data_IF_442086918866
#
_entry.id   IF_442086918866
#
_cell.length_a   1.000
_cell.length_b   1.000
_cell.length_c   1.000
_cell.angle_alpha   90.00
_cell.angle_beta   90.00
_cell.angle_gamma   90.00
#
_symmetry.space_group_name_H-M   'P 1'
#
loop_
_entity.id
_entity.type
_entity.pdbx_description
1 polymer ?
#
# COMPACT_ATOMS: atom_id res chain seq x y z
N UNK A 1 19.31 6.89 21.90
CA UNK A 1 19.47 6.17 21.10
C UNK A 1 19.72 5.18 22.48
N UNK A 2 19.03 4.29 23.00
CA UNK A 2 19.11 3.39 24.60
C UNK A 2 20.18 2.39 24.07
N UNK A 3 21.30 2.10 25.10
CA UNK A 3 21.74 1.12 25.33
C UNK A 3 21.55 -0.08 24.89
N UNK A 4 20.46 -0.70 25.19
CA UNK A 4 19.71 -1.97 24.61
C UNK A 4 19.75 -2.32 23.00
N UNK A 5 19.11 -1.06 22.13
CA UNK A 5 18.90 -1.45 20.86
C UNK A 5 20.79 -1.23 19.82
N UNK A 6 21.80 -0.92 20.70
CA UNK A 6 23.15 -1.06 20.43
C UNK A 6 23.50 -2.29 20.72
N UNK A 7 23.32 -3.32 21.58
CA UNK A 7 23.41 -4.74 21.81
C UNK A 7 22.70 -5.56 20.92
N UNK A 8 21.36 -5.19 21.28
CA UNK A 8 20.69 -5.97 19.95
C UNK A 8 21.12 -5.87 18.57
N UNK A 9 21.69 -4.90 17.90
CA UNK A 9 22.36 -4.68 16.58
C UNK A 9 23.27 -5.22 16.52
N UNK A 10 24.35 -5.09 17.61
CA UNK A 10 25.41 -6.06 17.35
C UNK A 10 25.33 -7.53 17.73
N UNK A 11 24.49 -8.33 17.93
CA UNK A 11 23.79 -9.27 18.40
C UNK A 11 23.56 -9.84 16.70
N UNK A 12 22.77 -9.27 16.20
CA UNK A 12 22.33 -9.28 15.06
C UNK A 12 22.82 -9.51 13.61
N UNK A 13 23.71 -8.49 14.25
CA UNK A 13 25.64 -8.72 12.92
C UNK A 13 25.78 -9.90 13.31
N UNK A 14 26.19 -10.66 14.59
CA UNK A 14 26.68 -11.71 14.74
C UNK A 14 26.83 -13.19 14.62
N UNK A 15 25.47 -13.25 14.48
CA UNK A 15 24.82 -14.17 14.03
C UNK A 15 24.87 -15.36 12.83
N UNK A 16 26.09 -15.93 13.07
CA UNK A 16 26.31 -16.73 11.57
C UNK A 16 25.44 -17.46 11.00
N UNK A 17 24.99 -17.72 10.06
CA UNK A 17 23.94 -18.75 9.14
C UNK A 17 24.60 -19.82 9.31
N UNK A 18 23.81 -21.16 9.70
CA UNK A 18 23.97 -22.20 9.75
C UNK A 18 24.32 -22.84 8.01
N UNK A 19 25.74 -23.20 8.00
CA UNK A 19 26.02 -23.61 6.95
C UNK A 19 25.69 -25.20 6.35
N UNK A 20 24.78 -24.99 5.73
CA UNK A 20 23.94 -26.72 5.55
C UNK A 20 22.72 -26.13 4.74
N UNK A 21 23.36 -27.01 3.46
CA UNK A 21 22.53 -27.04 2.36
C UNK A 21 21.03 -28.02 2.54
N UNK A 22 19.98 -27.23 2.55
CA UNK A 22 18.35 -27.82 2.56
C UNK A 22 18.35 -28.43 1.07
N UNK A 23 17.34 -29.79 1.02
CA UNK A 23 16.91 -30.23 0.40
C UNK A 23 16.47 -29.47 -0.77
N UNK A 24 16.67 -30.28 -2.25
CA UNK A 24 15.83 -29.40 -3.22
C UNK A 24 14.01 -29.85 -2.53
N UNK A 25 13.29 -29.47 -3.00
CA UNK A 25 11.67 -29.40 -2.64
C UNK A 25 11.53 -30.77 -3.49
N UNK A 26 10.52 -31.50 -3.36
CA UNK A 26 10.04 -32.58 -4.55
C UNK A 26 8.75 -31.98 -5.27
N UNK A 27 8.77 -32.30 -6.37
CA UNK A 27 7.49 -31.88 -7.11
C UNK A 27 5.77 -32.51 -6.15
N UNK A 28 4.93 -31.24 -5.72
CA UNK A 28 3.63 -31.72 -5.46
C UNK A 28 2.54 -31.61 -6.66
N UNK A 29 2.05 -33.30 -6.73
CA UNK A 29 0.66 -32.63 -7.53
C UNK A 29 0.02 -31.23 -7.47
N UNK A 30 -0.88 -31.14 -8.79
CA UNK A 30 -1.63 -29.88 -8.53
C UNK A 30 -2.63 -29.87 -8.15
N UNK A 31 -2.98 -28.73 -7.46
CA UNK A 31 -4.14 -28.87 -6.28
C UNK A 31 -5.49 -29.26 -7.46
N UNK A 32 -6.52 -30.28 -7.08
CA UNK A 32 -8.17 -30.19 -7.91
C UNK A 32 -8.91 -28.95 -8.18
N UNK A 33 -9.51 -28.71 -9.19
CA UNK A 33 -9.88 -27.44 -9.35
C UNK A 33 -11.35 -27.88 -8.47
N UNK A 34 -11.49 -26.26 -7.78
CA UNK A 34 -12.98 -26.49 -7.18
C UNK A 34 -13.79 -25.90 -8.17
N UNK A 35 -15.00 -26.70 -7.87
CA UNK A 35 -16.39 -26.53 -9.13
C UNK A 35 -17.48 -25.29 -8.79
N UNK A 36 -16.88 -24.07 -8.99
CA UNK A 36 -17.43 -23.25 -8.50
C UNK A 36 -18.72 -22.95 -9.45
N UNK A 37 -20.22 -23.28 -8.83
CA UNK A 37 -20.87 -23.10 -9.46
C UNK A 37 -21.32 -21.70 -10.11
N UNK A 38 -21.59 -20.95 -11.01
CA UNK A 38 -22.05 -19.80 -11.29
C UNK A 38 -23.60 -19.09 -10.14
N UNK A 39 -23.02 -17.85 -9.93
CA UNK A 39 -24.20 -17.41 -8.89
C UNK A 39 -24.85 -16.82 -10.57
N UNK A 40 -26.12 -16.87 -10.27
CA UNK A 40 -27.74 -16.23 -10.83
C UNK A 40 -27.37 -14.94 -11.22
N UNK A 41 -27.53 -14.42 -12.54
CA UNK A 41 -27.33 -13.06 -12.63
C UNK A 41 -28.26 -12.32 -12.38
N UNK A 42 -28.25 -10.61 -11.36
CA UNK A 42 -29.30 -10.19 -11.32
C UNK A 42 -30.34 -9.27 -12.05
N UNK A 43 -31.55 -9.42 -11.73
CA UNK A 43 -32.74 -8.89 -12.46
C UNK A 43 -32.45 -7.87 -13.15
N UNK A 44 -32.33 -7.45 -14.10
CA UNK A 44 -32.04 -6.16 -15.02
C UNK A 44 -33.24 -5.23 -15.20
N UNK A 45 -33.48 -4.44 -13.77
CA UNK A 45 -34.67 -3.27 -13.74
C UNK A 45 -34.00 -2.26 -12.94
N UNK A 46 -33.04 -1.61 -13.04
CA UNK A 46 -33.06 0.03 -12.30
C UNK A 46 -31.91 0.38 -13.05
N UNK A 47 -32.37 1.89 -12.81
CA UNK A 47 -31.80 2.95 -13.68
C UNK A 47 -29.55 2.90 -13.86
N UNK A 48 -29.41 3.69 -15.05
CA UNK A 48 -28.00 3.73 -15.73
C UNK A 48 -27.25 3.93 -14.36
N UNK A 49 -26.37 2.58 -13.84
CA UNK A 49 -25.71 3.17 -12.74
C UNK A 49 -24.27 3.22 -14.03
N UNK A 50 -24.51 4.28 -13.39
CA UNK A 50 -23.20 5.45 -13.65
C UNK A 50 -21.85 4.67 -13.46
N UNK A 51 -21.13 3.70 -14.70
CA UNK A 51 -20.53 2.98 -13.88
C UNK A 51 -19.30 3.20 -13.56
N UNK A 52 -18.83 4.76 -13.75
CA UNK A 52 -18.10 5.50 -13.67
C UNK A 52 -17.74 5.92 -11.56
N UNK A 53 -18.80 5.58 -11.51
CA UNK A 53 -18.65 5.87 -9.59
C UNK A 53 -17.81 4.85 -8.84
N UNK A 54 -18.19 3.28 -9.20
CA UNK A 54 -17.49 2.24 -8.67
C UNK A 54 -15.83 2.55 -8.80
N UNK A 55 -15.38 2.91 -9.76
CA UNK A 55 -14.22 2.88 -9.70
C UNK A 55 -13.37 4.38 -9.53
N UNK A 56 -13.77 5.48 -9.09
CA UNK A 56 -13.40 6.68 -7.81
C UNK A 56 -13.67 6.50 -6.57
N UNK A 57 -12.05 6.91 -6.67
CA UNK A 57 -11.90 7.23 -5.17
C UNK A 57 -13.00 8.21 -3.86
N UNK A 58 -14.56 7.91 -4.10
CA UNK A 58 -15.57 8.79 -3.48
C UNK A 58 -16.08 8.52 -2.33
N UNK A 59 -16.15 9.13 -1.34
CA UNK A 59 -16.50 9.34 0.25
C UNK A 59 -17.77 9.93 0.12
N UNK A 60 -18.95 9.54 1.01
CA UNK A 60 -19.74 10.77 1.77
C UNK A 60 -18.99 11.03 3.10
N UNK A 61 -18.73 12.38 3.25
CA UNK A 61 -18.24 12.89 4.14
C UNK A 61 -18.59 12.53 5.05
N UNK A 62 -20.12 12.31 5.58
CA UNK A 62 -20.82 11.83 6.91
C UNK A 62 -20.62 10.30 7.44
N UNK A 63 -20.08 9.36 6.76
CA UNK A 63 -20.09 7.72 7.18
C UNK A 63 -18.91 7.51 6.87
N UNK A 64 -17.75 8.42 7.55
CA UNK A 64 -16.54 7.85 7.86
C UNK A 64 -16.52 7.53 9.73
N UNK A 65 -15.42 7.05 9.88
CA UNK A 65 -15.19 6.71 11.72
C UNK A 65 -14.20 7.94 12.08
N UNK A 66 -14.95 8.22 13.03
CA UNK A 66 -13.98 9.17 14.11
C UNK A 66 -12.55 8.15 14.77
N UNK A 67 -11.28 8.59 14.79
CA UNK A 67 -10.61 8.67 15.71
C UNK A 67 -11.02 8.68 17.27
N UNK A 68 -10.40 7.76 18.30
CA UNK A 68 -10.71 7.80 19.79
C UNK A 68 -10.71 9.58 20.19
N UNK A 69 -9.72 10.30 19.56
CA UNK A 69 -9.71 11.83 19.75
C UNK A 69 -10.41 13.07 19.02
N UNK A 70 -11.50 11.98 18.15
CA UNK A 70 -11.95 13.46 17.14
C UNK A 70 -11.57 14.21 16.27
N UNK A 71 -9.91 13.89 16.24
CA UNK A 71 -9.40 14.82 15.58
C UNK A 71 -9.26 14.37 14.02
N UNK A 72 -9.53 12.83 13.56
CA UNK A 72 -9.31 12.46 12.28
C UNK A 72 -10.28 11.52 11.91
N UNK A 73 -11.12 11.76 10.50
CA UNK A 73 -11.98 10.95 10.04
C UNK A 73 -11.50 10.02 9.04
N UNK A 74 -11.74 8.57 9.21
CA UNK A 74 -11.15 7.63 8.46
C UNK A 74 -12.18 7.15 7.84
N UNK A 75 -11.53 6.42 6.35
CA UNK A 75 -13.07 5.58 5.87
C UNK A 75 -12.06 4.60 5.49
N UNK A 76 -12.49 3.60 5.44
CA UNK A 76 -11.85 1.84 5.45
C UNK A 76 -12.49 1.68 3.73
N UNK A 77 -11.73 0.90 3.02
CA UNK A 77 -12.04 0.10 2.01
C UNK A 77 -12.86 0.74 0.62
N UNK A 78 -11.99 2.02 0.70
CA UNK A 78 -13.18 3.45 -0.15
C UNK A 78 -13.15 2.95 -1.79
N UNK A 79 -11.60 2.35 -2.00
CA UNK A 79 -11.35 1.83 -3.44
C UNK A 79 -10.21 0.62 -3.59
N UNK A 80 -11.58 -0.71 -3.52
CA UNK A 80 -10.65 -2.18 -3.84
C UNK A 80 -10.13 -2.61 -5.00
N UNK A 81 -8.73 -3.03 -4.54
CA UNK A 81 -8.21 -3.71 -6.23
C UNK A 81 -9.22 -4.84 -6.37
N UNK A 82 -9.31 -5.20 -7.45
CA UNK A 82 -9.69 -6.43 -8.71
C UNK A 82 -9.39 -7.47 -7.72
N UNK A 83 -8.59 -7.95 -7.42
CA UNK A 83 -7.63 -8.88 -6.71
C UNK A 83 -7.32 -9.52 -5.66
N UNK A 84 -7.66 -7.84 -4.74
CA UNK A 84 -7.16 -7.26 -3.78
C UNK A 84 -7.82 -9.01 -2.19
N UNK A 85 -9.26 -9.03 -2.89
CA UNK A 85 -9.89 -10.31 -1.82
C UNK A 85 -9.25 -11.40 -1.93
N UNK A 86 -8.85 -11.96 -3.40
CA UNK A 86 -9.01 -13.55 -3.55
C UNK A 86 -6.90 -13.20 -3.53
N UNK A 87 -6.38 -12.39 -3.47
CA UNK A 87 -4.64 -12.55 -2.59
C UNK A 87 -4.55 -12.72 -1.33
N UNK A 88 -5.70 -11.61 -0.19
CA UNK A 88 -5.73 -11.74 1.11
C UNK A 88 -6.15 -13.06 1.43
N UNK A 89 -6.53 -13.72 0.50
CA UNK A 89 -7.01 -15.55 0.94
C UNK A 89 -5.89 -16.19 0.55
N UNK A 90 -5.41 -15.63 -0.30
CA UNK A 90 -3.73 -16.81 -1.09
C UNK A 90 -2.80 -16.77 -0.45
N UNK A 91 -2.53 -15.35 0.08
CA UNK A 91 -1.38 -14.85 0.61
C UNK A 91 -1.53 -15.00 2.25
N UNK A 92 -0.65 -15.44 3.04
CA UNK A 92 -0.73 -15.50 4.42
C UNK A 92 -0.41 -13.46 5.12
N UNK A 93 0.22 -13.01 4.58
CA UNK A 93 0.90 -11.54 4.15
C UNK A 93 0.44 -10.55 3.65
N UNK A 94 0.25 -9.59 3.77
CA UNK A 94 0.16 -8.37 2.80
C UNK A 94 1.02 -7.17 3.52
N UNK A 95 0.84 -5.86 2.33
CA UNK A 95 1.81 -5.19 2.64
C UNK A 95 0.54 -3.70 3.79
N UNK A 96 1.16 -2.96 4.69
CA UNK A 96 0.63 -2.25 5.03
C UNK A 96 1.50 -1.20 4.80
N UNK A 97 0.54 0.15 4.25
CA UNK A 97 1.48 1.16 3.71
C UNK A 97 0.64 2.50 4.19
N UNK A 98 1.28 3.81 3.91
CA UNK A 98 0.77 4.99 4.03
C UNK A 98 1.50 5.82 3.20
N UNK A 99 0.69 6.67 2.79
CA UNK A 99 1.29 8.15 2.20
C UNK A 99 0.42 9.36 1.74
N UNK A 100 0.93 10.32 1.77
CA UNK A 100 0.10 11.61 1.32
C UNK A 100 0.34 11.59 -0.45
N UNK A 101 -0.36 12.45 -1.17
CA UNK A 101 -0.30 12.73 -2.75
C UNK A 101 1.25 12.83 -2.96
N UNK A 102 2.35 13.59 -1.96
CA UNK A 102 3.48 13.78 -2.65
C UNK A 102 4.40 12.68 -2.88
N UNK A 103 4.51 11.46 -2.05
CA UNK A 103 5.12 10.57 -2.13
C UNK A 103 4.12 9.29 -2.95
N UNK A 104 3.46 9.02 -3.30
CA UNK A 104 2.30 8.13 -3.76
C UNK A 104 2.44 7.48 -5.41
N UNK A 105 3.75 8.54 -5.69
CA UNK A 105 4.22 7.94 -7.29
C UNK A 105 5.12 6.91 -6.92
N UNK A 106 5.64 6.46 -5.85
CA UNK A 106 6.84 5.16 -4.88
C UNK A 106 5.67 4.43 -5.00
N UNK A 107 4.69 4.43 -4.78
CA UNK A 107 3.30 2.67 -5.05
C UNK A 107 3.58 1.97 -6.22
N UNK A 108 3.83 2.63 -7.46
CA UNK A 108 4.56 2.26 -8.47
C UNK A 108 5.72 0.97 -8.31
N UNK A 109 6.53 1.18 -7.72
CA UNK A 109 7.33 0.36 -7.92
C UNK A 109 6.93 -0.61 -6.93
N UNK A 110 6.38 0.09 -5.30
CA UNK A 110 6.61 -1.23 -3.99
C UNK A 110 5.33 -2.38 -4.96
N UNK A 111 4.13 -1.85 -5.81
CA UNK A 111 3.37 -2.38 -6.42
C UNK A 111 3.77 -3.43 -7.57
N UNK A 112 5.04 -3.17 -8.39
CA UNK A 112 5.48 -4.27 -9.21
C UNK A 112 6.07 -5.11 -8.57
N UNK A 113 6.99 -4.81 -7.40
CA UNK A 113 7.99 -5.66 -6.61
C UNK A 113 7.08 -6.74 -5.62
N UNK A 114 5.82 -6.46 -4.95
CA UNK A 114 5.12 -7.04 -4.31
C UNK A 114 3.61 -7.39 -5.03
N UNK A 115 3.84 -8.96 -5.20
CA UNK A 115 2.67 -9.61 -5.91
C UNK A 115 1.08 -10.06 -5.03
N UNK A 116 1.74 -9.92 -3.48
CA UNK A 116 0.65 -10.20 -2.34
C UNK A 116 -0.26 -8.77 -2.38
N UNK A 117 -1.66 -8.62 -1.58
CA UNK A 117 -2.30 -7.50 -1.60
C UNK A 117 -1.54 -6.38 -0.83
N UNK A 118 -1.66 -5.16 -1.10
CA UNK A 118 -1.21 -4.03 -0.39
C UNK A 118 -2.59 -3.10 0.51
N UNK A 119 -2.50 -2.76 1.49
CA UNK A 119 -3.56 -1.92 2.06
C UNK A 119 -2.74 -0.50 2.18
N UNK A 120 -3.40 0.81 1.34
CA UNK A 120 -2.93 1.83 1.51
C UNK A 120 -3.62 2.53 2.03
N UNK A 121 -3.17 3.36 3.24
CA UNK A 121 -3.65 4.49 4.20
C UNK A 121 -3.76 6.01 3.28
N UNK A 122 -4.10 6.67 2.84
CA UNK A 122 -3.76 7.95 2.31
C UNK A 122 -4.68 8.67 2.53
N UNK A 123 -4.07 10.10 3.02
CA UNK A 123 -4.33 11.66 3.53
C UNK A 123 -4.02 12.29 3.34
N UNK A 124 -5.19 13.39 2.92
CA UNK A 124 -5.46 14.44 2.19
C UNK A 124 -6.39 15.38 3.49
N UNK A 125 -6.06 16.82 2.93
CA UNK A 125 -6.79 17.80 3.74
C UNK A 125 -7.23 18.94 2.86
N UNK A 126 -8.77 18.50 3.21
CA UNK A 126 -9.82 19.61 2.54
C UNK A 126 -10.10 19.37 0.70
N UNK A 127 -10.68 20.14 0.32
CA UNK A 127 -11.43 19.81 -1.11
C UNK A 127 -9.96 19.98 -2.29
N UNK A 128 -9.01 20.27 -2.07
CA UNK A 128 -8.30 20.90 -3.17
C UNK A 128 -7.00 19.62 -3.15
N UNK A 129 -6.91 19.32 -1.88
CA UNK A 129 -5.82 18.07 -1.93
C UNK A 129 -5.98 16.61 -2.12
N UNK A 130 -7.34 16.94 -1.87
CA UNK A 130 -8.11 15.55 -1.97
C UNK A 130 -8.58 15.50 -3.58
N UNK A 131 -9.21 16.52 -4.50
CA UNK A 131 -9.33 16.22 -5.30
C UNK A 131 -7.97 15.89 -6.50
N UNK A 132 -6.75 16.17 -6.18
CA UNK A 132 -5.70 15.89 -6.77
C UNK A 132 -5.18 14.40 -6.24
N UNK A 133 -5.45 13.69 -5.12
CA UNK A 133 -5.14 12.60 -4.61
C UNK A 133 -6.03 11.75 -5.50
N UNK A 134 -7.18 11.78 -5.57
CA UNK A 134 -8.32 11.19 -6.63
C UNK A 134 -7.94 11.21 -8.21
N UNK A 135 -7.86 12.45 -8.25
CA UNK A 135 -7.35 12.09 -9.95
C UNK A 135 -5.93 12.03 -10.12
N UNK A 136 -5.28 11.86 -8.74
CA UNK A 136 -3.50 10.94 -9.06
C UNK A 136 -4.07 9.39 -9.09
N UNK A 137 -4.73 8.94 -8.08
CA UNK A 137 -5.21 7.62 -8.01
C UNK A 137 -5.78 6.91 -8.93
N UNK A 138 -6.71 7.74 -9.96
CA UNK A 138 -7.26 7.16 -11.07
C UNK A 138 -5.90 7.12 -12.34
N UNK A 139 -5.08 7.92 -12.36
CA UNK A 139 -4.00 7.75 -13.02
C UNK A 139 -3.07 6.41 -12.94
N UNK A 140 -2.78 6.14 -11.17
CA UNK A 140 -2.06 5.67 -11.28
C UNK A 140 -3.09 3.52 -11.48
N UNK A 141 -4.15 3.41 -11.06
CA UNK A 141 -5.40 2.91 -11.46
C UNK A 141 -5.50 2.56 -13.08
N UNK A 142 -5.17 3.70 -14.17
CA UNK A 142 -5.40 3.15 -15.34
C UNK A 142 -3.84 2.82 -15.74
N UNK A 143 -2.91 3.24 -15.48
CA UNK A 143 -1.17 2.98 -15.94
C UNK A 143 -0.99 1.68 -15.56
N UNK A 144 -1.23 1.16 -13.97
CA UNK A 144 -0.59 0.34 -13.94
C UNK A 144 -1.22 -0.96 -13.37
N UNK A 145 -1.29 -1.95 -14.03
CA UNK A 145 -2.07 -2.68 -13.09
C UNK A 145 -2.00 -2.93 -11.99
N UNK A 146 -0.53 -3.41 -11.76
CA UNK A 146 -0.73 -4.28 -9.89
C UNK A 146 -1.47 -3.18 -9.13
N UNK A 147 -1.66 -2.07 -9.50
CA UNK A 147 -1.97 -1.31 -8.06
C UNK A 147 -3.58 -1.40 -8.86
N UNK A 148 -4.07 -1.30 -9.98
CA UNK A 148 -5.80 -1.27 -9.53
C UNK A 148 -5.96 -2.80 -9.36
N UNK A 149 -5.17 -4.27 -9.31
CA UNK A 149 -5.53 -4.90 -9.54
C UNK A 149 -5.33 -5.47 -7.47
N UNK A 150 -4.05 -5.06 -6.78
CA UNK A 150 -4.09 -5.11 -6.09
C UNK A 150 -3.78 -4.51 -4.66
N UNK A 151 -4.31 -3.25 -4.95
CA UNK A 151 -3.91 -2.37 -3.91
C UNK A 151 -5.61 -2.14 -3.57
N UNK A 152 -6.24 -1.80 -2.24
CA UNK A 152 -7.04 -1.41 -1.68
C UNK A 152 -6.56 -0.03 -0.05
N UNK A 153 -7.59 1.25 -1.35
CA UNK A 153 -7.28 2.83 -0.71
C UNK A 153 -7.87 3.05 0.59
N UNK A 154 -7.28 3.58 1.53
CA UNK A 154 -8.23 4.34 2.91
C UNK A 154 -7.80 5.77 2.47
N UNK A 155 -8.87 6.25 3.30
CA UNK A 155 -8.92 7.60 3.46
C UNK A 155 -8.31 8.04 4.98
N UNK A 156 -7.99 9.14 5.39
CA UNK A 156 -7.87 9.89 6.54
C UNK A 156 -7.51 11.66 6.16
N UNK A 157 -8.41 12.18 6.65
CA UNK A 157 -8.88 13.40 6.72
C UNK A 157 -8.92 13.80 8.19
N UNK A 158 -8.17 15.56 8.46
CA UNK A 158 -8.33 16.26 9.72
C UNK A 158 -9.98 16.71 9.69
N UNK A 159 -10.19 17.02 11.20
CA UNK A 159 -11.22 17.18 11.09
C UNK A 159 -11.69 18.75 10.65
N UNK A 160 -10.99 19.55 10.91
CA UNK A 160 -10.66 20.64 10.35
C UNK A 160 -10.91 20.76 8.77
N UNK A 161 -10.19 20.03 8.25
CA UNK A 161 -10.11 19.71 6.81
C UNK A 161 -10.92 18.22 5.62
N UNK A 162 -12.08 18.39 6.42
CA UNK A 162 -13.08 17.29 5.89
C UNK A 162 -13.71 17.85 4.27
N UNK A 163 -13.27 17.45 3.13
CA UNK A 163 -14.23 17.54 1.78
C UNK A 163 -15.24 17.53 2.07
N UNK A 164 -15.82 18.25 1.69
CA UNK A 164 -17.14 18.98 0.51
C UNK A 164 -17.83 18.10 -0.55
N UNK A 165 -18.41 16.93 -0.30
CA UNK A 165 -18.79 15.64 -1.20
C UNK A 165 -20.25 15.81 -1.38
N UNK A 166 -20.35 15.87 -3.01
CA UNK A 166 -19.41 15.03 -4.07
C UNK A 166 -18.21 15.87 -4.64
N UNK A 167 -17.12 16.10 -4.68
CA UNK A 167 -15.77 16.52 -5.51
C UNK A 167 -15.71 15.67 -6.83
N UNK A 168 -15.57 16.48 -8.09
CA UNK A 168 -15.09 15.94 -8.67
C UNK A 168 -13.75 15.64 -9.04
N UNK A 169 -13.02 14.31 -9.22
CA UNK A 169 -11.40 14.77 -9.27
C UNK A 169 -10.79 14.86 -10.22
N UNK A 170 -9.20 15.29 -10.24
CA UNK A 170 -8.61 16.04 -11.14
C UNK A 170 -8.31 15.25 -12.33
N UNK A 171 -8.91 15.61 -13.55
CA UNK A 171 -8.71 15.34 -15.13
C UNK A 171 -7.01 14.49 -14.69
N UNK A 172 -6.63 13.58 -15.56
CA UNK A 172 -5.43 12.97 -15.50
C UNK A 172 -5.75 11.99 -16.28
N UNK A 173 -6.30 11.96 -17.29
CA UNK A 173 -6.47 11.44 -18.95
C UNK A 173 -5.23 11.11 -19.63
N UNK A 174 -4.99 12.66 -19.53
CA UNK A 174 -3.77 13.22 -20.51
C UNK A 174 -2.10 13.12 -19.45
N UNK A 175 -2.34 12.74 -18.79
CA UNK A 175 -1.01 12.23 -18.00
C UNK A 175 -0.22 10.98 -18.88
N UNK A 176 1.14 10.74 -18.67
CA UNK A 176 1.87 10.22 -19.22
C UNK A 176 2.70 8.92 -18.37
N UNK A 177 1.88 7.49 -18.54
CA UNK A 177 2.30 6.48 -17.91
C UNK A 177 3.73 6.16 -17.59
N UNK A 178 4.22 6.76 -18.34
CA UNK A 178 6.34 6.24 -18.31
C UNK A 178 6.80 7.45 -17.16
N UNK A 179 6.05 8.46 -16.86
CA UNK A 179 6.54 9.28 -16.09
C UNK A 179 5.70 9.78 -14.58
N UNK A 180 5.61 8.63 -13.74
CA UNK A 180 4.54 9.11 -12.80
C UNK A 180 4.92 9.80 -11.74
N UNK A 181 6.29 9.64 -11.70
CA UNK A 181 6.42 11.31 -10.68
C UNK A 181 6.51 12.65 -11.67
N UNK A 182 6.80 12.90 -12.70
CA UNK A 182 6.70 13.80 -13.77
C UNK A 182 4.73 13.83 -13.92
N UNK A 183 4.26 13.19 -13.60
CA UNK A 183 2.51 13.72 -13.68
C UNK A 183 2.24 14.08 -12.53
N UNK A 184 2.79 13.35 -11.49
CA UNK A 184 2.05 13.71 -10.07
C UNK A 184 2.67 15.00 -10.01
N UNK A 185 4.19 15.50 -9.97
CA UNK A 185 4.13 17.23 -10.33
C UNK A 185 3.45 18.09 -10.79
N UNK A 186 3.15 17.82 -12.55
CA UNK A 186 2.06 18.73 -12.71
C UNK A 186 0.76 18.47 -12.18
N UNK A 187 0.05 17.58 -11.32
CA UNK A 187 -1.12 17.79 -10.52
C UNK A 187 -0.66 18.77 -9.73
N UNK A 188 0.62 18.23 -8.94
CA UNK A 188 0.69 18.99 -7.36
C UNK A 188 0.96 20.74 -7.91
N UNK A 189 1.05 21.04 -9.08
CA UNK A 189 1.37 22.47 -9.47
C UNK A 189 0.13 23.15 -9.60
N UNK A 190 -1.10 22.68 -9.43
CA UNK A 190 -2.91 23.23 -9.22
C UNK A 190 -2.75 23.02 -7.37
N UNK A 191 -1.97 22.76 -6.78
CA UNK A 191 -1.80 22.57 -5.03
C UNK A 191 -2.04 23.97 -4.62
N UNK A 192 -2.85 24.88 -4.16
CA UNK A 192 -3.10 26.23 -3.87
C UNK A 192 -1.89 26.44 -2.55
N UNK A 193 -1.27 27.34 -3.16
CA UNK A 193 -0.17 27.64 -1.62
C UNK A 193 -0.78 27.66 -0.16
N UNK A 194 -2.21 27.97 -0.09
CA UNK A 194 -2.63 27.97 1.32
C UNK A 194 -2.94 26.28 2.06
N UNK A 195 -2.55 25.79 1.48
CA UNK A 195 -3.09 24.13 1.62
C UNK A 195 -1.54 23.60 2.30
N UNK A 196 -0.38 24.37 1.32
CA UNK A 196 1.34 23.89 1.16
C UNK A 196 1.35 24.39 2.74
N UNK A 197 1.05 26.11 2.90
CA UNK A 197 1.05 26.61 4.46
C UNK A 197 0.45 26.14 5.62
N UNK A 198 -0.46 25.22 5.33
CA UNK A 198 -1.52 24.53 6.10
C UNK A 198 -0.68 23.14 6.37
N UNK A 199 -0.19 22.77 5.60
CA UNK A 199 0.46 21.51 5.82
C UNK A 199 2.06 21.54 6.47
N UNK A 200 2.47 22.71 6.64
CA UNK A 200 3.88 22.98 7.55
C UNK A 200 3.37 23.58 9.21
N UNK A 201 2.53 23.74 9.07
CA UNK A 201 1.78 23.95 10.85
C UNK A 201 1.42 22.75 10.99
N UNK A 202 0.38 21.89 10.26
CA UNK A 202 -0.47 20.49 10.60
C UNK A 202 0.39 19.37 10.51
N UNK A 203 0.62 18.86 11.58
CA UNK A 203 1.89 17.50 11.38
C UNK A 203 1.08 16.17 10.56
N UNK A 204 1.71 15.50 9.56
CA UNK A 204 1.18 14.36 8.98
C UNK A 204 0.89 13.53 9.88
N UNK A 205 -0.41 12.46 10.10
CA UNK A 205 -0.54 11.80 10.81
C UNK A 205 0.20 10.49 10.85
N UNK A 206 1.24 10.17 10.95
CA UNK A 206 1.61 8.72 10.64
C UNK A 206 1.67 7.43 11.53
N UNK A 207 1.11 7.79 12.49
CA UNK A 207 0.62 6.21 13.34
C UNK A 207 -0.97 6.58 12.95
N UNK A 208 -1.58 7.61 13.21
CA UNK A 208 -3.15 6.69 12.61
C UNK A 208 -3.26 6.44 11.27
N UNK A 209 -2.55 6.71 10.29
CA UNK A 209 -2.11 6.06 9.04
C UNK A 209 -1.78 4.80 9.05
N UNK A 210 -0.59 4.14 9.57
CA UNK A 210 0.13 3.19 9.63
C UNK A 210 -1.01 2.22 10.34
N UNK A 211 -1.84 2.61 11.65
CA UNK A 211 -3.13 2.15 11.86
C UNK A 211 -4.24 1.85 11.10
N UNK A 212 -4.36 2.94 10.29
CA UNK A 212 -5.38 2.45 9.44
C UNK A 212 -5.15 1.51 8.21
N UNK A 213 -4.22 1.64 7.89
CA UNK A 213 -3.24 0.57 6.65
C UNK A 213 -3.55 -1.00 7.53
N UNK A 214 -3.17 -0.94 8.42
CA UNK A 214 -2.79 -2.50 9.04
C UNK A 214 -4.27 -3.06 9.59
N UNK A 215 -5.05 -2.42 9.82
CA UNK A 215 -6.57 -3.10 10.16
C UNK A 215 -7.13 -2.61 9.41
N UNK A 216 -6.90 -2.68 7.86
CA UNK A 216 -7.09 -3.47 6.75
C UNK A 216 -6.44 -4.16 6.29
N UNK A 217 -5.49 -4.47 6.30
CA UNK A 217 -5.07 -5.71 6.04
C UNK A 217 -5.54 -6.74 6.24
N UNK A 218 -6.06 -8.16 5.49
CA UNK A 218 -7.22 -9.04 5.51
C UNK A 218 -6.34 -10.32 5.76
N UNK A 219 -5.05 -10.28 5.60
CA UNK A 219 -3.99 -11.38 5.93
C UNK A 219 -3.80 -12.06 7.14
N UNK A 220 -3.43 -12.87 7.53
CA UNK A 220 -2.60 -13.24 9.23
C UNK A 220 -1.65 -12.40 9.65
N UNK A 221 -0.91 -11.82 8.95
CA UNK A 221 0.57 -11.55 9.05
C UNK A 221 0.37 -9.69 8.15
N UNK A 222 1.01 -8.89 8.71
CA UNK A 222 1.08 -7.56 8.05
C UNK A 222 2.86 -6.89 8.45
N UNK A 223 2.72 -6.67 6.89
CA UNK A 223 4.58 -6.33 6.31
C UNK A 223 4.07 -4.62 6.82
N UNK A 224 4.14 -4.57 7.63
CA UNK A 224 4.54 -2.47 7.99
C UNK A 224 5.18 -2.36 7.26
N UNK A 225 5.41 -1.38 5.86
CA UNK A 225 6.31 -0.55 5.71
C UNK A 225 6.44 1.13 5.28
N UNK A 226 6.98 1.90 5.20
CA UNK A 226 6.63 3.05 4.24
C UNK A 226 6.85 2.76 2.88
N UNK A 227 5.83 4.21 2.32
CA UNK A 227 5.91 3.93 0.61
C UNK A 227 7.09 4.00 0.08
N UNK A 228 8.00 4.35 0.61
CA UNK A 228 9.43 4.49 -0.64
C UNK A 228 10.19 3.38 -0.28
N UNK A 229 10.15 2.55 0.64
CA UNK A 229 10.18 0.98 0.58
C UNK A 229 10.26 0.13 -0.02
N UNK A 230 11.20 -0.20 -1.08
CA UNK A 230 10.56 -0.89 -2.12
C UNK A 230 11.38 -2.43 -2.16
N UNK A 231 10.12 -3.68 -1.75
CA UNK A 231 10.62 -4.72 -1.83
C UNK A 231 11.48 -5.21 -2.62
N UNK A 232 12.63 -6.59 -2.03
CA UNK A 232 13.43 -7.48 -2.96
C UNK A 232 12.38 -8.03 -4.00
N UNK A 233 12.74 -8.54 -5.33
CA UNK A 233 11.79 -9.21 -6.18
C UNK A 233 11.47 -10.83 -5.68
N UNK A 234 10.20 -11.55 -5.44
CA UNK A 234 10.13 -12.82 -5.21
C UNK A 234 9.69 -12.38 -3.26
N UNK A 235 9.89 -11.18 -2.93
CA UNK A 235 9.64 -10.84 -0.88
C UNK A 235 8.20 -12.08 -0.72
N UNK A 236 7.38 -11.58 -1.47
CA UNK A 236 6.27 -11.91 -0.82
C UNK A 236 5.91 -13.21 -0.89
N UNK A 237 6.30 -13.93 -2.31
CA UNK A 237 5.84 -15.72 -2.02
C UNK A 237 7.32 -15.92 -1.15
N UNK A 238 8.22 -15.45 -1.04
CA UNK A 238 9.24 -16.44 0.06
C UNK A 238 8.74 -15.65 1.39
N UNK A 239 8.45 -14.81 1.93
CA UNK A 239 8.05 -14.16 3.37
C UNK A 239 6.53 -15.67 3.51
N UNK A 240 5.14 -15.61 2.51
CA UNK A 240 4.56 -16.17 2.59
C UNK A 240 4.91 -17.61 3.20
N UNK A 241 5.68 -18.09 2.26
CA UNK A 241 6.17 -19.80 2.46
C UNK A 241 7.05 -19.72 3.57
N UNK A 242 7.86 -19.05 4.29
CA UNK A 242 8.65 -18.46 5.42
C UNK A 242 7.42 -18.82 6.86
N UNK A 243 6.63 -17.65 6.37
CA UNK A 243 5.62 -17.63 7.56
C UNK A 243 4.51 -19.24 7.67
N UNK A 244 4.59 -20.25 6.88
CA UNK A 244 3.66 -21.44 6.82
C UNK A 244 4.64 -22.26 7.88
N UNK A 245 5.71 -22.24 8.10
CA UNK A 245 6.95 -23.24 8.91
C UNK A 245 7.02 -21.89 9.95
N UNK A 246 7.10 -20.71 10.01
CA UNK A 246 8.21 -20.16 10.90
C UNK A 246 6.99 -20.48 12.39
N UNK A 247 7.52 -21.47 13.53
CA UNK A 247 6.74 -21.13 14.81
C UNK A 247 7.21 -20.21 15.91
N UNK A 248 6.15 -19.47 16.11
CA UNK A 248 6.07 -18.40 17.19
C UNK A 248 5.42 -18.68 18.18
N UNK A 249 6.14 -18.87 19.72
CA UNK A 249 5.44 -19.17 20.92
C UNK A 249 4.96 -17.55 21.22
N UNK A 250 3.66 -16.92 21.68
CA UNK A 250 3.75 -15.43 21.96
C UNK A 250 4.02 -14.55 21.27
N UNK A 251 4.58 -13.07 21.55
CA UNK A 251 4.62 -11.99 20.79
C UNK A 251 6.08 -12.09 19.77
N UNK A 252 5.78 -12.24 18.86
CA UNK A 252 6.81 -12.41 17.94
C UNK A 252 6.74 -11.35 16.88
N UNK A 253 7.74 -10.86 16.41
CA UNK A 253 7.76 -9.84 15.25
C UNK A 253 9.14 -10.39 14.17
N UNK A 254 8.71 -10.80 13.35
CA UNK A 254 9.81 -11.13 12.10
C UNK A 254 10.45 -9.58 11.64
N UNK A 255 11.94 -9.55 11.46
CA UNK A 255 12.63 -8.25 11.42
C UNK A 255 13.38 -8.46 9.70
N UNK A 256 12.83 -7.59 8.94
CA UNK A 256 13.16 -7.45 7.16
C UNK A 256 14.16 -6.70 7.30
N UNK A 257 15.41 -7.01 6.80
CA UNK A 257 16.89 -6.05 6.54
C UNK A 257 16.43 -4.89 6.03
N UNK A 258 16.37 -3.95 5.63
CA UNK A 258 16.24 -2.74 5.10
C UNK A 258 17.41 -2.16 4.52
N UNK A 259 17.86 -1.79 3.49
CA UNK A 259 19.04 -1.04 3.07
C UNK A 259 18.83 0.46 2.01
N UNK A 260 19.49 1.35 2.78
CA UNK A 260 19.35 2.46 1.74
C UNK A 260 20.37 2.34 0.95
N UNK A 261 19.59 3.35 -0.53
CA UNK A 261 20.44 2.61 -1.86
C UNK A 261 20.82 3.92 -2.61
N UNK A 262 21.95 4.55 -2.77
CA UNK A 262 21.76 5.73 -3.88
C UNK A 262 21.07 5.73 -5.04
N UNK A 263 19.92 6.83 -5.25
CA UNK A 263 19.57 6.79 -6.58
C UNK A 263 20.08 6.55 -8.30
N UNK A 264 21.53 7.04 -7.55
CA UNK A 264 22.32 6.28 -9.33
C UNK A 264 22.62 5.36 -9.34
N UNK A 265 22.55 4.29 -8.85
CA UNK A 265 22.94 3.12 -8.50
C UNK A 265 21.63 2.19 -9.13
N UNK A 266 21.63 1.33 -9.83
CA UNK A 266 20.63 0.13 -10.29
C UNK A 266 19.67 -0.53 -9.02
N UNK A 267 18.59 -0.82 -8.63
CA UNK A 267 18.00 -1.63 -7.85
C UNK A 267 18.63 -2.89 -8.09
N UNK A 268 18.80 -3.27 -6.79
CA UNK A 268 20.17 -4.80 -6.78
C UNK A 268 18.98 -6.24 -7.19
N UNK A 269 18.92 -7.43 -8.19
CA UNK A 269 18.33 -7.99 -8.29
C UNK A 269 18.67 -9.14 -7.21
N UNK A 270 19.60 -9.13 -6.43
CA UNK A 270 19.99 -10.26 -5.48
C UNK A 270 20.96 -9.79 -3.98
N UNK A 271 21.01 -10.62 -3.30
CA UNK A 271 21.83 -10.48 -2.68
C UNK A 271 22.94 -9.64 -3.10
N UNK A 272 23.85 -10.76 -3.96
CA UNK A 272 25.19 -10.77 -4.62
C UNK A 272 25.35 -9.89 -5.13
N UNK A 273 24.88 -8.58 -5.96
CA UNK A 273 24.19 -7.11 -6.08
C UNK A 273 23.85 -6.24 -5.47
N UNK A 274 23.79 -6.79 -4.00
CA UNK A 274 23.69 -5.79 -2.70
C UNK A 274 24.95 -5.54 -2.19
N UNK A 275 25.77 -6.75 -1.79
CA UNK A 275 26.86 -6.67 -1.20
C UNK A 275 28.50 -5.97 -2.03
N UNK A 276 27.97 -5.81 -3.12
CA UNK A 276 28.63 -4.85 -4.28
C UNK A 276 28.73 -3.74 -4.46
N UNK A 277 27.46 -3.11 -3.62
CA UNK A 277 27.12 -1.79 -3.29
C UNK A 277 27.91 -1.88 -1.94
N UNK A 278 27.97 -2.19 -0.76
CA UNK A 278 28.58 -1.62 0.58
C UNK A 278 30.18 -1.28 0.46
#
# INVERSE_FOLDING_TARGET
LTVCNILLTIRLLHSECPSSPLPAPQPHPPPVPLHIQPLAPCPASTPTCNLSSIYSLAVDSRLGRWDSSRLFKMYDSVLVGELFVELSLRYGVSIATQSSVEKLHSLVQVSHHWTGPISAALYAAGDHEYKLLQGYVNFLRRCYKPVRERVSFHLIFPKDKLPVTPIAAERSDHLDCLQPEGALNQLLRRRPSEVVRWRQRNPYPQNHMRNLARKNCHTSYVFLTDIDIIPSAHLAESLDAFLKTAHCTGNCAYVIPTYELDERVRFPRNKTDLIRLA
#
